data_IF_513481678007
#
_entry.id   IF_513481678007
#
_cell.length_a   1.000
_cell.length_b   1.000
_cell.length_c   1.000
_cell.angle_alpha   90.00
_cell.angle_beta   90.00
_cell.angle_gamma   90.00
#
_symmetry.space_group_name_H-M   'P 1'
#
loop_
_entity.id
_entity.type
_entity.pdbx_description
1 polymer ?
#
# COMPACT_ATOMS: atom_id res chain seq x y z
N UNK A 1 29.45 -7.73 -34.39
CA UNK A 1 29.63 -6.97 -32.99
C UNK A 1 28.48 -6.01 -32.95
N UNK A 2 28.43 -5.27 -34.14
CA UNK A 2 27.27 -3.84 -34.63
C UNK A 2 25.85 -4.72 -34.09
N UNK A 3 25.50 -5.87 -34.24
CA UNK A 3 24.07 -6.36 -34.12
C UNK A 3 24.13 -6.29 -32.94
N UNK A 4 24.78 -7.23 -32.22
CA UNK A 4 24.65 -7.31 -30.35
C UNK A 4 25.21 -5.98 -30.07
N UNK A 5 25.21 -5.27 -29.86
CA UNK A 5 25.19 -3.28 -29.22
C UNK A 5 23.74 -3.19 -29.57
N UNK A 6 23.51 -3.15 -30.89
CA UNK A 6 22.09 -2.84 -31.14
C UNK A 6 20.78 -3.30 -30.26
N UNK A 7 20.73 -4.61 -30.41
CA UNK A 7 20.40 -5.70 -29.65
C UNK A 7 20.46 -5.44 -27.85
N UNK A 8 21.43 -5.18 -27.33
CA UNK A 8 21.13 -4.59 -26.09
C UNK A 8 20.58 -3.06 -25.81
N UNK A 9 21.30 -2.34 -26.47
CA UNK A 9 20.93 -0.98 -26.47
C UNK A 9 19.17 -1.10 -26.55
N UNK A 10 18.18 -1.78 -27.35
CA UNK A 10 17.18 -2.40 -27.52
C UNK A 10 16.27 -2.77 -26.38
N UNK A 11 17.14 -3.30 -25.71
CA UNK A 11 16.70 -3.99 -24.67
C UNK A 11 16.88 -3.29 -23.17
N UNK A 12 17.85 -2.29 -23.14
CA UNK A 12 17.95 -1.27 -22.70
C UNK A 12 16.57 -0.53 -22.72
N UNK A 13 16.77 -0.42 -23.55
CA UNK A 13 15.46 0.74 -23.89
C UNK A 13 14.09 0.68 -23.23
N UNK A 14 13.94 -0.98 -23.55
CA UNK A 14 12.13 -1.47 -23.00
C UNK A 14 12.64 -2.02 -22.06
N UNK A 15 13.31 -2.24 -21.00
CA UNK A 15 13.58 -1.93 -19.97
C UNK A 15 13.23 -0.82 -18.81
N UNK A 16 14.06 -0.02 -19.41
CA UNK A 16 14.27 1.71 -18.72
C UNK A 16 12.49 1.83 -19.48
N UNK A 17 11.75 1.84 -20.29
CA UNK A 17 10.12 2.12 -20.15
C UNK A 17 9.52 1.10 -19.17
N UNK A 18 9.66 0.14 -19.06
CA UNK A 18 9.12 -1.11 -17.95
C UNK A 18 9.18 -0.23 -17.02
N UNK A 19 10.44 0.15 -16.88
CA UNK A 19 10.66 0.47 -15.02
C UNK A 19 9.94 2.09 -15.12
N UNK A 20 9.99 2.79 -15.76
CA UNK A 20 8.87 3.67 -15.35
C UNK A 20 8.21 4.12 -15.48
N UNK A 21 7.02 2.89 -16.44
CA UNK A 21 5.98 2.48 -16.12
C UNK A 21 5.80 1.75 -14.81
N UNK A 22 6.79 0.64 -14.14
CA UNK A 22 6.41 0.52 -12.92
C UNK A 22 6.28 1.70 -11.93
N UNK A 23 7.42 2.46 -12.09
CA UNK A 23 7.37 3.69 -11.01
C UNK A 23 5.85 4.62 -11.37
N UNK A 24 5.49 5.05 -12.31
CA UNK A 24 4.33 5.28 -12.17
C UNK A 24 2.90 4.91 -11.89
N UNK A 25 3.10 3.72 -11.85
CA UNK A 25 2.05 2.75 -11.50
C UNK A 25 2.03 2.70 -9.71
N UNK A 26 2.74 2.40 -9.36
CA UNK A 26 3.38 2.82 -8.30
C UNK A 26 3.20 4.49 -7.29
N UNK A 27 3.45 4.94 -8.05
CA UNK A 27 3.70 6.37 -7.50
C UNK A 27 1.53 6.72 -7.67
N UNK A 28 0.73 6.35 -8.56
CA UNK A 28 -0.66 6.37 -8.54
C UNK A 28 -1.14 5.80 -7.75
N UNK A 29 -0.97 4.40 -7.28
CA UNK A 29 -1.31 3.65 -5.97
C UNK A 29 -0.70 4.28 -4.95
N UNK A 30 -0.03 4.74 -4.20
CA UNK A 30 0.22 5.35 -3.57
C UNK A 30 -0.88 6.50 -3.15
N UNK A 31 -1.04 7.28 -4.36
CA UNK A 31 -1.80 8.29 -4.17
C UNK A 31 -3.43 8.39 -4.13
N UNK A 32 -3.68 7.09 -4.89
CA UNK A 32 -4.96 6.36 -4.55
C UNK A 32 -5.10 6.21 -3.07
N UNK A 33 -4.23 5.47 -2.62
CA UNK A 33 -4.28 4.79 -0.91
C UNK A 33 -4.24 6.21 -0.08
N UNK A 34 -3.34 7.05 -0.11
CA UNK A 34 -3.32 8.25 0.51
C UNK A 34 -4.96 9.12 0.08
N UNK A 35 -5.44 9.23 -0.89
CA UNK A 35 -6.78 9.55 -0.99
C UNK A 35 -8.08 8.98 -0.42
N UNK A 36 -7.86 7.51 -0.70
CA UNK A 36 -8.66 6.82 0.20
C UNK A 36 -9.04 6.71 2.15
N UNK A 37 -7.53 6.94 2.39
CA UNK A 37 -7.24 7.11 3.86
C UNK A 37 -7.69 8.44 4.06
N UNK A 38 -7.24 9.47 2.94
CA UNK A 38 -7.91 11.01 4.12
C UNK A 38 -9.52 11.28 4.17
N UNK A 39 -10.29 10.12 2.82
CA UNK A 39 -11.74 9.99 2.81
C UNK A 39 -12.08 10.00 4.11
N UNK A 40 -11.79 8.50 4.70
CA UNK A 40 -11.99 7.61 5.47
C UNK A 40 -11.91 8.47 6.85
N UNK A 41 -11.03 9.58 7.06
CA UNK A 41 -10.44 9.87 8.11
C UNK A 41 -11.40 11.04 8.49
N UNK A 42 -12.08 11.66 7.97
CA UNK A 42 -13.22 12.72 8.43
C UNK A 42 -14.36 11.60 8.65
N UNK A 43 -14.84 10.26 8.43
CA UNK A 43 -15.95 9.99 9.21
C UNK A 43 -15.68 8.79 10.26
N UNK A 44 -14.22 8.95 10.42
CA UNK A 44 -13.91 8.48 11.54
C UNK A 44 -13.30 9.51 13.18
N UNK A 45 -12.82 10.71 12.39
CA UNK A 45 -13.02 12.16 13.33
C UNK A 45 -14.42 12.07 14.16
N UNK A 46 -15.43 11.60 13.11
CA UNK A 46 -16.88 11.88 14.16
C UNK A 46 -16.99 10.79 15.19
N UNK A 47 -17.09 9.62 14.71
CA UNK A 47 -17.17 8.67 15.31
C UNK A 47 -16.36 8.47 16.67
N UNK A 48 -15.04 8.84 16.48
CA UNK A 48 -13.96 8.89 17.84
C UNK A 48 -14.49 10.19 18.46
N UNK A 49 -15.21 11.00 18.16
CA UNK A 49 -15.58 12.37 19.12
C UNK A 49 -16.67 12.09 19.88
N UNK A 50 -17.82 10.87 19.44
CA UNK A 50 -19.09 10.37 19.69
C UNK A 50 -18.15 8.93 20.93
N UNK A 51 -17.46 8.82 20.68
CA UNK A 51 -16.59 8.07 21.60
C UNK A 51 -16.00 8.47 22.88
N UNK A 52 -15.86 9.39 22.29
CA UNK A 52 -15.04 10.02 23.53
C UNK A 52 -16.04 11.06 24.31
N UNK A 53 -17.50 11.35 24.62
CA UNK A 53 -18.30 11.21 24.72
C UNK A 53 -18.71 10.51 25.92
N UNK A 54 -18.29 9.24 25.62
CA UNK A 54 -18.77 7.93 26.46
C UNK A 54 -17.67 7.44 27.21
N UNK A 55 -16.52 7.99 27.64
CA UNK A 55 -15.11 7.70 27.94
C UNK A 55 -14.61 6.58 27.04
N UNK A 56 -14.76 6.23 26.12
CA UNK A 56 -13.31 5.41 25.43
C UNK A 56 -12.48 5.95 25.52
N UNK A 57 -11.31 5.34 26.08
CA UNK A 57 -9.73 5.18 25.54
C UNK A 57 -9.27 5.04 24.39
N UNK A 58 -8.28 6.37 23.77
CA UNK A 58 -7.97 6.49 22.67
C UNK A 58 -7.00 5.15 22.31
N UNK A 59 -6.44 4.73 22.76
CA UNK A 59 -5.24 3.59 22.76
C UNK A 59 -6.25 2.55 22.20
N UNK A 60 -7.26 2.32 22.52
CA UNK A 60 -7.43 1.05 21.93
C UNK A 60 -8.72 1.14 20.40
N UNK A 61 -8.71 2.72 20.41
CA UNK A 61 -8.92 3.23 18.97
C UNK A 61 -8.24 3.02 17.55
N UNK A 62 -6.86 3.88 18.47
CA UNK A 62 -5.52 3.83 17.77
C UNK A 62 -5.09 1.91 17.40
N UNK A 63 -5.18 1.55 18.24
CA UNK A 63 -5.10 -0.16 18.17
C UNK A 63 -5.76 -1.05 17.17
N UNK A 64 -6.75 -0.37 16.94
CA UNK A 64 -8.09 -1.25 16.09
C UNK A 64 -7.89 -0.41 14.97
N UNK A 65 -7.56 0.67 14.81
CA UNK A 65 -7.32 1.24 13.21
C UNK A 65 -5.88 0.50 12.87
N UNK A 66 -5.19 0.49 13.56
CA UNK A 66 -3.28 -0.42 13.31
C UNK A 66 -3.63 -1.40 12.77
N UNK A 67 -4.90 -2.28 13.27
CA UNK A 67 -4.58 -3.85 13.15
C UNK A 67 -5.29 -4.26 11.69
N UNK A 68 -6.50 -2.90 12.04
CA UNK A 68 -7.23 -3.24 10.31
C UNK A 68 -6.88 -2.94 9.09
N UNK A 69 -5.42 -1.56 9.17
CA UNK A 69 -4.40 -1.22 8.09
C UNK A 69 -3.23 -2.39 8.00
N UNK A 70 -3.06 -2.86 8.97
CA UNK A 70 -2.41 -4.22 8.57
C UNK A 70 -3.02 -5.59 8.40
N UNK A 71 -4.44 -5.55 8.24
CA UNK A 71 -4.79 -7.13 7.88
C UNK A 71 -4.90 -6.60 6.51
N UNK A 72 -5.59 -5.28 6.09
CA UNK A 72 -5.85 -4.69 4.58
C UNK A 72 -4.26 -4.97 4.07
N UNK A 73 -3.34 -4.72 4.34
CA UNK A 73 -1.98 -4.47 3.77
C UNK A 73 -1.86 -5.92 3.36
N UNK A 74 -1.80 -6.82 4.77
CA UNK A 74 -1.47 -8.45 4.32
C UNK A 74 -2.53 -8.82 3.34
N UNK A 75 -3.81 -8.96 3.30
CA UNK A 75 -4.83 -9.35 2.16
C UNK A 75 -4.11 -8.70 0.87
N UNK A 76 -4.17 -7.07 0.99
CA UNK A 76 -3.59 -6.10 -0.38
C UNK A 76 -2.20 -7.38 -0.89
N UNK A 77 -1.21 -7.68 -0.06
CA UNK A 77 0.21 -8.06 -0.20
C UNK A 77 -0.03 -9.30 -0.63
N UNK A 78 -0.85 -10.56 -0.06
CA UNK A 78 -0.82 -11.86 -0.66
C UNK A 78 -1.96 -11.94 -2.54
N UNK A 79 -2.65 -10.93 -2.41
CA UNK A 79 -3.54 -11.01 -4.02
C UNK A 79 -2.45 -10.11 -4.87
N UNK A 80 -1.25 -9.19 -4.89
CA UNK A 80 -0.45 -8.93 -5.53
C UNK A 80 0.82 -9.37 -5.56
N UNK A 81 0.76 -10.58 -4.94
CA UNK A 81 2.00 -11.98 -4.77
C UNK A 81 1.06 -12.53 -5.89
N UNK A 82 -0.08 -13.30 -5.77
CA UNK A 82 -0.43 -14.30 -6.29
C UNK A 82 -1.06 -13.66 -7.71
N UNK A 83 -0.98 -12.63 -8.12
CA UNK A 83 -1.03 -11.71 -9.36
C UNK A 83 -0.09 -11.57 -9.89
N UNK A 84 1.18 -11.60 -9.75
CA UNK A 84 2.50 -11.66 -9.98
C UNK A 84 2.84 -12.52 -10.50
N UNK A 85 2.79 -13.83 -9.57
CA UNK A 85 3.27 -15.31 -9.80
C UNK A 85 2.57 -15.63 -10.66
N UNK A 86 1.06 -15.27 -10.80
CA UNK A 86 0.31 -15.87 -12.20
C UNK A 86 0.96 -15.16 -13.55
N UNK A 87 0.98 -13.69 -13.93
CA UNK A 87 1.36 -12.96 -14.53
C UNK A 87 2.66 -13.72 -15.02
N UNK A 88 4.14 -14.16 -14.30
CA UNK A 88 5.15 -14.54 -14.27
C UNK A 88 4.81 -15.93 -15.39
N UNK A 89 4.30 -17.07 -14.22
CA UNK A 89 3.43 -18.34 -14.83
C UNK A 89 3.07 -17.82 -16.75
N UNK A 90 2.37 -17.21 -16.60
CA UNK A 90 1.40 -16.76 -17.97
C UNK A 90 2.56 -16.67 -18.86
N UNK A 91 3.57 -15.73 -18.47
CA UNK A 91 4.94 -15.12 -19.51
C UNK A 91 5.77 -15.99 -19.76
N UNK A 92 6.16 -17.17 -18.75
CA UNK A 92 7.20 -18.42 -19.15
C UNK A 92 6.36 -19.34 -19.71
N UNK A 93 5.17 -19.80 -19.26
CA UNK A 93 4.52 -20.99 -20.34
C UNK A 93 4.50 -20.26 -22.20
N UNK A 94 4.42 -19.04 -22.21
CA UNK A 94 4.16 -18.55 -23.59
C UNK A 94 5.21 -18.48 -23.95
N UNK A 95 6.16 -17.90 -23.43
CA UNK A 95 7.72 -17.45 -24.24
C UNK A 95 8.84 -17.91 -24.51
N UNK A 96 9.07 -18.97 -22.84
CA UNK A 96 9.91 -20.01 -22.69
C UNK A 96 9.81 -20.82 -22.28
N UNK A 97 10.40 -21.86 -22.39
CA UNK A 97 10.18 -23.67 -22.35
C UNK A 97 10.56 -23.81 -20.77
N UNK A 98 10.71 -22.86 -20.17
CA UNK A 98 11.65 -22.65 -18.82
C UNK A 98 11.01 -23.63 -17.79
N UNK A 99 11.78 -24.15 -17.11
CA UNK A 99 10.90 -24.69 -15.56
C UNK A 99 10.91 -23.27 -14.41
N UNK A 100 9.31 -23.40 -14.31
CA UNK A 100 8.45 -22.53 -13.08
C UNK A 100 9.27 -22.44 -12.02
N UNK A 101 10.32 -21.54 -11.45
CA UNK A 101 10.96 -21.91 -10.07
C UNK A 101 9.91 -20.61 -9.28
N UNK A 102 9.52 -21.42 -8.26
CA UNK A 102 8.31 -20.35 -7.34
C UNK A 102 9.38 -19.79 -6.59
N UNK A 103 8.85 -18.41 -6.27
CA UNK A 103 10.26 -17.47 -5.92
C UNK A 103 9.75 -17.46 -4.23
N UNK A 104 9.52 -18.12 -3.50
CA UNK A 104 9.54 -18.61 -1.93
C UNK A 104 9.76 -17.38 -0.86
N UNK A 105 10.82 -16.99 -1.13
CA UNK A 105 11.43 -15.74 -0.12
C UNK A 105 10.64 -14.34 -0.84
N UNK A 106 10.03 -14.24 -1.82
CA UNK A 106 9.41 -12.38 -1.94
C UNK A 106 8.01 -13.61 -1.95
N UNK A 107 7.57 -14.60 -2.05
CA UNK A 107 5.66 -14.77 -1.49
C UNK A 107 5.62 -14.18 -0.37
N UNK A 108 6.83 -14.88 0.63
CA UNK A 108 6.50 -14.95 1.93
C UNK A 108 6.43 -13.22 2.72
N UNK A 109 7.81 -12.55 2.00
CA UNK A 109 8.30 -11.10 2.49
C UNK A 109 6.88 -10.35 1.97
N UNK A 110 6.49 -10.03 0.76
CA UNK A 110 5.91 -8.92 0.33
C UNK A 110 4.58 -8.88 1.21
N UNK A 111 3.46 -9.65 1.71
CA UNK A 111 2.22 -9.58 2.27
C UNK A 111 2.81 -9.23 3.90
N UNK A 112 4.23 -9.25 4.42
CA UNK A 112 4.50 -8.95 5.57
C UNK A 112 4.82 -7.51 5.35
N UNK A 113 5.51 -6.98 4.78
CA UNK A 113 6.28 -6.00 4.47
C UNK A 113 4.97 -5.02 3.96
N UNK A 114 4.14 -5.06 3.13
CA UNK A 114 2.97 -4.82 2.56
C UNK A 114 1.90 -4.78 3.97
N UNK A 115 1.92 -5.30 5.35
CA UNK A 115 0.96 -5.02 5.95
C UNK A 115 1.52 -4.34 7.30
N UNK A 116 3.58 -4.38 7.25
CA UNK A 116 4.00 -3.48 8.08
C UNK A 116 3.85 -1.79 7.79
N UNK A 117 4.20 -1.69 6.34
CA UNK A 117 3.67 -0.29 5.54
C UNK A 117 2.64 0.41 6.12
N UNK A 118 1.36 -0.47 5.28
CA UNK A 118 0.24 0.29 5.82
C UNK A 118 -0.23 0.13 7.30
N UNK A 119 0.12 -0.64 8.17
CA UNK A 119 0.04 -0.31 10.25
C UNK A 119 0.97 0.82 10.09
N UNK A 120 1.91 1.22 9.78
CA UNK A 120 2.65 2.23 10.25
C UNK A 120 1.87 3.45 9.17
N UNK A 121 1.70 3.73 7.90
CA UNK A 121 1.18 4.81 7.70
C UNK A 121 -0.40 5.22 8.26
N UNK A 122 -1.07 4.09 8.34
CA UNK A 122 -2.40 3.97 9.15
C UNK A 122 -2.35 4.87 10.92
N UNK A 123 -1.15 4.30 11.67
CA UNK A 123 -0.62 4.87 12.59
C UNK A 123 -0.33 6.90 12.69
N UNK A 124 0.28 7.33 11.48
CA UNK A 124 1.33 8.37 11.38
C UNK A 124 0.00 8.97 11.06
N UNK A 125 -0.97 8.86 10.42
CA UNK A 125 -2.44 9.82 9.74
C UNK A 125 -3.58 10.03 11.54
N UNK A 126 -3.39 9.01 11.99
CA UNK A 126 -3.82 8.93 13.13
C UNK A 126 -3.79 10.27 14.78
N UNK A 127 -1.74 10.66 14.51
CA UNK A 127 -1.56 11.27 14.87
C UNK A 127 -1.91 12.66 14.99
N UNK A 128 -1.60 13.48 14.08
CA UNK A 128 -2.92 14.69 13.74
C UNK A 128 -3.84 14.84 14.84
N UNK A 129 -4.71 13.70 14.44
CA UNK A 129 -6.29 13.78 15.29
C UNK A 129 -6.45 13.55 16.25
N UNK A 130 -5.06 13.09 17.23
CA UNK A 130 -5.39 12.94 18.85
C UNK A 130 -4.56 14.61 19.38
N UNK A 131 -3.74 15.35 18.74
CA UNK A 131 -3.40 17.01 19.01
C UNK A 131 -4.42 17.94 19.04
N UNK A 132 -5.44 17.24 17.79
CA UNK A 132 -6.39 18.70 17.86
C UNK A 132 -7.16 18.92 19.02
N UNK A 133 -7.07 19.73 19.81
CA UNK A 133 -8.06 20.46 21.01
C UNK A 133 -9.30 20.69 20.78
N UNK A 134 -10.32 20.03 21.53
CA UNK A 134 -11.94 19.87 20.97
C UNK A 134 -12.20 21.01 20.72
N UNK A 135 -11.45 22.64 21.62
CA UNK A 135 -11.90 23.56 22.02
C UNK A 135 -11.80 24.44 20.52
N UNK A 136 -10.62 24.19 19.67
CA UNK A 136 -10.54 24.61 18.38
C UNK A 136 -11.84 24.65 16.86
N UNK A 137 -12.45 23.59 17.56
CA UNK A 137 -13.36 23.09 16.70
C UNK A 137 -15.12 23.75 17.22
N UNK A 138 -15.00 24.22 18.48
CA UNK A 138 -16.46 24.75 18.91
C UNK A 138 -16.35 26.45 18.10
N UNK A 139 -14.80 26.85 18.15
CA UNK A 139 -14.55 28.55 17.71
C UNK A 139 -14.99 28.23 16.42
N UNK A 140 -14.86 27.53 14.99
CA UNK A 140 -15.25 27.37 13.92
C UNK A 140 -17.06 27.61 13.78
N UNK A 141 -17.64 27.09 14.82
CA UNK A 141 -18.68 27.28 14.71
C UNK A 141 -19.89 28.60 14.97
N UNK A 142 -18.52 29.58 15.21
CA UNK A 142 -19.59 30.88 15.60
C UNK A 142 -19.08 31.66 14.08
#
# INVERSE_FOLDING_TARGET
DHIIERIQQIIAQVTQAVEAILLMILLAAIAVMVAVVSATMLERQREGALLRTLGGQQKLLVKSTTIEFALIGFLAGILGVLAAEVAVWALQNRMFDGEFRWHWPVVMSLPFISAVILAILGRWQLTPVLTVSPMLLLRRLE
#
